data_IF_687024984449
#
_entry.id   IF_687024984449
#
_cell.length_a   1.000
_cell.length_b   1.000
_cell.length_c   1.000
_cell.angle_alpha   90.00
_cell.angle_beta   90.00
_cell.angle_gamma   90.00
#
_symmetry.space_group_name_H-M   'P 1'
#
loop_
_entity.id
_entity.type
_entity.pdbx_description
1 polymer ?
#
# COMPACT_ATOMS: atom_id res chain seq x y z
N UNK A 1 -21.03 -11.37 8.65
CA UNK A 1 -19.99 -11.20 9.83
C UNK A 1 -19.29 -10.07 9.40
N UNK A 2 -19.36 -8.66 9.40
CA UNK A 2 -18.28 -7.96 8.84
C UNK A 2 -16.68 -8.19 9.60
N UNK A 3 -15.94 -8.55 8.65
CA UNK A 3 -14.84 -9.03 8.89
C UNK A 3 -14.21 -7.63 8.94
N UNK A 4 -12.77 -7.70 10.30
CA UNK A 4 -12.35 -7.07 10.64
C UNK A 4 -10.87 -6.79 9.99
N UNK A 5 -11.23 -5.87 8.84
CA UNK A 5 -10.11 -5.30 7.66
C UNK A 5 -9.48 -4.33 8.34
N UNK A 6 -8.01 -4.54 8.08
CA UNK A 6 -6.48 -3.79 8.78
C UNK A 6 -6.04 -3.06 7.20
N UNK A 7 -5.33 -1.89 8.12
CA UNK A 7 -4.46 -1.63 7.42
C UNK A 7 -3.37 -1.29 6.60
N UNK A 8 -3.04 -1.55 5.40
CA UNK A 8 -2.30 -2.90 4.70
C UNK A 8 -2.63 -3.88 4.03
N UNK A 9 -4.15 -3.78 4.39
CA UNK A 9 -4.82 -5.21 3.58
C UNK A 9 -5.24 -4.79 1.79
N UNK A 10 -5.24 -6.09 1.22
CA UNK A 10 -5.54 -5.90 -0.57
C UNK A 10 -6.92 -6.70 -0.08
N UNK A 11 -7.89 -5.69 -0.90
CA UNK A 11 -9.05 -5.52 -1.39
C UNK A 11 -9.54 -5.17 -2.68
N UNK A 12 -10.41 -6.72 -3.19
CA UNK A 12 -11.22 -6.23 -4.32
C UNK A 12 -12.49 -5.85 -4.31
N UNK A 13 -12.66 -4.37 -4.96
CA UNK A 13 -14.25 -3.60 -4.99
C UNK A 13 -14.71 -3.42 -6.37
N UNK A 14 -15.92 -3.15 -6.20
CA UNK A 14 -16.68 -3.11 -7.94
C UNK A 14 -16.85 -2.03 -8.01
N UNK A 15 -16.27 -1.08 -8.97
CA UNK A 15 -16.28 0.64 -9.15
C UNK A 15 -17.50 0.77 -10.64
N UNK A 16 -18.00 -0.50 -10.87
CA UNK A 16 -18.95 -0.17 -11.80
C UNK A 16 -19.03 -1.63 -12.18
N UNK A 17 -20.42 -1.99 -12.97
CA UNK A 17 -20.95 -3.02 -12.97
C UNK A 17 -20.33 -4.10 -13.93
N UNK A 18 -20.04 -4.87 -13.42
CA UNK A 18 -18.74 -6.02 -14.04
C UNK A 18 -17.41 -5.58 -14.07
N UNK A 19 -17.01 -4.44 -13.09
CA UNK A 19 -15.51 -4.53 -13.11
C UNK A 19 -15.27 -4.39 -11.75
N UNK A 20 -14.36 -4.98 -11.38
CA UNK A 20 -14.02 -5.39 -10.27
C UNK A 20 -11.96 -5.06 -10.21
N UNK A 21 -12.33 -4.16 -9.27
CA UNK A 21 -10.39 -3.59 -8.94
C UNK A 21 -9.96 -4.02 -7.80
N UNK A 22 -8.73 -3.90 -8.03
CA UNK A 22 -8.06 -4.15 -6.56
C UNK A 22 -7.48 -3.10 -6.04
N UNK A 23 -7.09 -3.18 -4.80
CA UNK A 23 -7.12 -2.04 -3.95
C UNK A 23 -6.32 -1.78 -2.47
N UNK A 24 -5.23 -1.28 -2.44
CA UNK A 24 -5.14 -1.17 -1.08
C UNK A 24 -5.54 -0.44 -0.01
N UNK A 25 -5.96 -1.14 1.28
CA UNK A 25 -6.46 -0.28 2.49
C UNK A 25 -5.11 0.08 3.18
N UNK A 26 -5.91 1.92 3.10
CA UNK A 26 -4.86 2.79 3.42
C UNK A 26 -5.00 3.13 4.75
N UNK A 27 -6.13 3.27 5.22
CA UNK A 27 -7.28 4.49 6.09
C UNK A 27 -8.71 3.71 6.66
N UNK A 28 -8.76 3.28 7.99
CA UNK A 28 -9.88 2.67 8.27
C UNK A 28 -10.67 3.64 9.29
N UNK A 29 -11.79 3.48 9.46
CA UNK A 29 -12.78 4.20 9.66
C UNK A 29 -13.83 3.24 10.48
N UNK A 30 -14.91 3.41 11.41
CA UNK A 30 -16.13 2.83 12.13
C UNK A 30 -16.61 2.00 11.07
N UNK A 31 -16.88 2.66 9.88
CA UNK A 31 -18.11 2.24 9.31
C UNK A 31 -17.35 1.62 7.62
N UNK A 32 -16.39 2.73 7.36
CA UNK A 32 -15.72 2.72 5.87
C UNK A 32 -14.38 2.57 5.66
N UNK A 33 -13.47 2.31 4.58
CA UNK A 33 -12.23 2.24 4.53
C UNK A 33 -12.03 2.94 3.54
N UNK A 34 -10.63 3.71 3.60
CA UNK A 34 -10.06 4.54 2.56
C UNK A 34 -9.38 3.18 1.72
N UNK A 35 -10.01 3.37 0.17
CA UNK A 35 -9.08 2.00 -0.75
C UNK A 35 -8.17 2.77 -1.89
N UNK A 36 -7.09 3.02 -1.85
CA UNK A 36 -6.08 3.10 -2.87
C UNK A 36 -5.70 1.90 -4.00
N UNK A 37 -5.93 2.52 -4.97
CA UNK A 37 -6.00 1.57 -6.52
C UNK A 37 -4.53 2.54 -6.84
N UNK A 38 -3.33 2.14 -6.92
CA UNK A 38 -2.22 2.42 -7.49
C UNK A 38 -2.25 2.39 -8.88
N UNK A 39 -2.62 1.39 -9.68
CA UNK A 39 -2.52 1.46 -10.84
C UNK A 39 -3.53 2.91 -11.68
N UNK A 40 -4.43 3.19 -11.00
CA UNK A 40 -5.22 4.33 -11.66
C UNK A 40 -5.14 5.70 -10.61
N UNK A 41 -4.26 5.65 -9.84
CA UNK A 41 -3.53 6.63 -9.30
C UNK A 41 -4.98 7.33 -8.60
N UNK A 42 -5.81 6.46 -7.56
CA UNK A 42 -7.24 6.66 -7.62
C UNK A 42 -7.72 6.28 -5.71
N UNK A 43 -8.08 7.01 -5.45
CA UNK A 43 -8.61 6.47 -3.46
C UNK A 43 -10.32 6.83 -3.51
N UNK A 44 -10.64 6.10 -3.14
CA UNK A 44 -12.05 6.29 -2.61
C UNK A 44 -12.67 5.33 -1.65
N UNK A 45 -13.49 5.84 -0.99
CA UNK A 45 -14.10 5.08 -0.04
C UNK A 45 -15.05 4.54 0.21
N UNK A 46 -15.09 3.32 0.49
CA UNK A 46 -15.94 2.19 0.64
C UNK A 46 -16.88 1.74 1.97
N UNK A 47 -18.17 1.62 1.88
CA UNK A 47 -18.55 0.57 3.51
C UNK A 47 -17.49 -0.76 3.43
N UNK A 48 -17.25 -1.71 4.72
CA UNK A 48 -16.20 -2.10 4.94
C UNK A 48 -17.24 -3.65 4.21
N UNK A 49 -18.76 -3.31 4.15
CA UNK A 49 -19.42 -4.49 3.92
C UNK A 49 -19.78 -4.79 1.86
N UNK A 50 -18.36 -3.76 1.27
CA UNK A 50 -18.79 -3.52 -0.56
C UNK A 50 -17.04 -4.03 -0.19
N UNK A 51 -16.25 -4.64 0.12
CA UNK A 51 -15.08 -5.29 0.49
C UNK A 51 -15.07 -6.40 0.27
N UNK A 52 -13.92 -6.76 -0.61
CA UNK A 52 -13.86 -8.68 -0.76
C UNK A 52 -12.37 -8.70 -0.22
N UNK A 53 -11.85 -9.39 0.93
CA UNK A 53 -10.50 -9.69 0.64
C UNK A 53 -9.75 -10.12 -0.24
N UNK A 54 -9.16 -10.21 -0.81
CA UNK A 54 -8.55 -10.35 -2.22
C UNK A 54 -7.54 -9.64 -2.86
N UNK A 55 -6.64 -10.87 -3.77
CA UNK A 55 -5.49 -10.02 -4.76
C UNK A 55 -5.85 -10.69 -5.94
N UNK A 56 -6.54 -11.11 -6.08
CA UNK A 56 -7.02 -11.58 -8.17
C UNK A 56 -7.12 -10.67 -8.99
N UNK A 57 -7.07 -9.67 -8.90
CA UNK A 57 -6.67 -8.24 -9.62
C UNK A 57 -5.00 -7.48 -9.72
N UNK A 58 -4.60 -8.02 -8.24
CA UNK A 58 -3.31 -7.46 -8.16
C UNK A 58 -2.18 -8.43 -8.24
N UNK A 59 -1.53 -7.76 -9.17
CA UNK A 59 -0.21 -8.52 -9.50
C UNK A 59 0.89 -8.66 -8.74
N UNK A 60 1.61 -10.10 -8.18
CA UNK A 60 2.57 -9.95 -7.32
C UNK A 60 3.85 -9.58 -7.77
N UNK A 61 4.60 -9.31 -6.69
CA UNK A 61 5.45 -8.08 -6.80
C UNK A 61 5.43 -6.78 -7.54
N UNK A 62 3.96 -6.29 -7.63
CA UNK A 62 3.63 -5.19 -7.87
C UNK A 62 3.92 -3.90 -6.68
N UNK A 63 4.07 -3.01 -6.59
CA UNK A 63 4.38 -1.97 -5.70
C UNK A 63 3.60 -2.06 -5.20
N UNK A 64 1.77 -2.02 -4.99
CA UNK A 64 0.74 -2.42 -4.57
C UNK A 64 0.75 -4.07 -3.39
N UNK A 65 1.38 -4.63 -4.24
CA UNK A 65 1.75 -6.05 -3.38
C UNK A 65 2.58 -5.98 -2.07
N UNK A 66 3.61 -5.38 -3.06
CA UNK A 66 4.82 -5.03 -1.82
C UNK A 66 5.02 -4.01 -0.70
N UNK A 67 4.06 -3.08 -1.39
CA UNK A 67 3.97 -2.21 0.22
C UNK A 67 2.77 -2.36 1.32
N UNK A 68 1.84 -3.58 0.79
CA UNK A 68 0.68 -4.44 1.73
C UNK A 68 1.44 -5.15 2.49
N UNK A 69 2.31 -5.85 1.65
CA UNK A 69 3.63 -7.10 2.58
C UNK A 69 4.58 -5.93 3.55
N UNK A 70 4.54 -5.35 3.37
CA UNK A 70 5.76 -4.23 4.26
C UNK A 70 4.63 -3.87 5.49
N UNK A 71 3.77 -2.90 5.00
CA UNK A 71 2.87 -2.46 5.93
C UNK A 71 2.00 -3.20 7.20
N UNK A 72 1.66 -4.88 6.54
CA UNK A 72 1.30 -5.75 7.09
C UNK A 72 2.77 -6.26 8.36
N UNK A 73 3.80 -6.80 7.77
CA UNK A 73 4.67 -7.20 8.58
C UNK A 73 4.90 -5.91 9.65
N UNK A 74 5.23 -4.58 9.52
CA UNK A 74 5.07 -3.72 10.35
C UNK A 74 4.17 -3.32 11.32
N UNK A 75 2.94 -4.01 11.54
CA UNK A 75 1.59 -3.93 11.66
C UNK A 75 1.37 -2.50 11.69
N UNK A 76 1.29 -1.92 10.61
CA UNK A 76 1.71 -0.22 10.28
C UNK A 76 -0.01 0.16 10.61
N UNK A 77 0.14 1.41 11.33
CA UNK A 77 -1.14 2.11 11.97
C UNK A 77 -1.80 2.57 11.46
N UNK A 78 -0.92 3.28 10.33
CA UNK A 78 -1.49 4.31 9.60
C UNK A 78 -0.20 4.47 8.35
N UNK A 79 -1.26 4.76 7.08
CA UNK A 79 -0.66 4.94 5.65
C UNK A 79 -0.79 5.80 4.77
N UNK A 80 0.31 6.21 4.62
CA UNK A 80 -0.13 7.55 3.52
C UNK A 80 0.75 7.43 2.34
N UNK A 81 0.42 7.46 0.75
CA UNK A 81 1.14 6.88 -0.28
C UNK A 81 0.74 8.35 -1.59
N UNK A 82 1.66 8.16 -2.00
CA UNK A 82 1.59 9.45 -3.13
C UNK A 82 2.91 8.82 -3.95
N UNK A 83 2.19 9.15 -5.26
CA UNK A 83 3.46 8.75 -6.37
C UNK A 83 4.25 10.45 -6.66
N UNK A 84 5.44 9.70 -6.56
CA UNK A 84 7.07 10.75 -6.78
C UNK A 84 6.44 11.28 -8.45
N UNK A 85 7.65 12.17 -8.93
CA UNK A 85 6.84 12.84 -9.87
C UNK A 85 7.97 11.99 -11.05
N UNK A 86 8.65 10.78 -10.89
CA UNK A 86 9.35 10.05 -11.60
C UNK A 86 8.56 8.59 -11.92
N UNK A 87 7.26 8.59 -11.35
CA UNK A 87 6.07 7.35 -11.22
C UNK A 87 6.36 6.42 -10.51
N UNK A 88 7.50 6.22 -9.62
CA UNK A 88 7.64 5.84 -8.75
C UNK A 88 7.10 5.75 -7.30
N UNK A 89 6.70 4.93 -6.42
CA UNK A 89 5.64 5.35 -4.75
C UNK A 89 6.54 5.80 -4.15
N UNK A 90 6.30 6.68 -3.23
CA UNK A 90 6.67 7.25 -1.48
C UNK A 90 5.41 6.58 -0.85
N UNK A 91 5.79 5.66 0.01
CA UNK A 91 4.59 5.86 1.41
C UNK A 91 5.51 5.96 2.34
N UNK A 92 4.31 6.31 3.47
CA UNK A 92 5.18 7.05 5.09
C UNK A 92 3.72 6.11 5.65
N UNK A 93 4.79 4.89 6.40
CA UNK A 93 4.03 3.94 7.37
C UNK A 93 4.55 4.42 8.72
N UNK A 94 3.03 4.52 9.58
CA UNK A 94 3.14 5.27 10.64
C UNK A 94 3.57 3.14 11.60
N UNK A 95 3.91 3.15 12.63
CA UNK A 95 4.03 1.52 13.13
C UNK A 95 4.78 2.29 14.35
N UNK A 96 4.51 1.18 15.50
CA UNK A 96 4.92 1.47 16.94
C UNK A 96 6.03 1.19 17.98
N UNK A 97 6.60 -0.16 16.71
CA UNK A 97 7.90 -0.56 16.86
C UNK A 97 9.02 -0.75 15.90
N UNK A 98 9.98 -0.39 15.44
CA UNK A 98 10.58 -0.51 14.49
C UNK A 98 11.94 -1.22 15.58
N UNK A 99 12.75 -2.55 14.94
CA UNK A 99 14.28 -2.40 15.53
C UNK A 99 14.77 -2.50 14.15
N UNK A 100 16.44 -2.83 14.40
CA UNK A 100 17.39 -2.96 13.61
C UNK A 100 17.67 -4.41 12.32
N UNK A 101 17.07 -5.32 13.61
CA UNK A 101 16.60 -6.72 12.76
C UNK A 101 15.33 -6.26 11.97
N UNK A 102 14.39 -5.62 11.62
CA UNK A 102 13.04 -4.91 11.03
C UNK A 102 13.83 -4.41 10.03
N UNK A 103 14.55 -3.34 10.23
CA UNK A 103 15.15 -2.65 8.62
C UNK A 103 15.88 -3.52 8.15
N UNK A 104 16.74 -4.72 8.80
CA UNK A 104 17.54 -5.13 7.98
C UNK A 104 16.35 -6.02 7.56
N UNK A 105 15.67 -6.59 7.97
CA UNK A 105 14.70 -7.53 6.70
C UNK A 105 13.97 -6.64 5.79
N UNK A 106 13.86 -5.78 5.96
CA UNK A 106 12.88 -5.06 5.03
C UNK A 106 14.02 -4.88 3.96
N UNK A 107 15.34 -4.18 3.77
CA UNK A 107 16.26 -3.78 3.10
C UNK A 107 16.54 -5.07 2.24
N UNK A 108 16.83 -6.24 2.40
CA UNK A 108 16.98 -7.44 2.32
C UNK A 108 15.50 -8.34 1.55
N UNK A 109 14.58 -7.83 1.50
CA UNK A 109 13.05 -8.04 0.93
C UNK A 109 12.83 -7.63 -0.18
N UNK A 110 13.08 -5.83 0.22
CA UNK A 110 12.63 -4.82 -0.97
C UNK A 110 14.02 -4.23 -1.76
N UNK A 111 15.29 -4.78 -1.32
CA UNK A 111 16.49 -3.70 -1.48
C UNK A 111 16.68 -3.41 -2.78
N UNK A 112 16.73 -4.29 -4.10
CA UNK A 112 16.64 -4.04 -5.36
C UNK A 112 15.35 -2.87 -5.93
N UNK A 113 14.40 -2.58 -5.28
CA UNK A 113 12.71 -2.10 -5.53
C UNK A 113 12.93 -0.68 -4.70
N UNK A 114 14.13 -0.51 -3.78
CA UNK A 114 13.73 0.38 -2.87
C UNK A 114 14.55 1.53 -2.95
N UNK A 115 14.47 2.54 -3.31
CA UNK A 115 15.17 3.82 -3.93
C UNK A 115 16.06 4.43 -2.50
N UNK A 116 15.06 4.55 -1.93
CA UNK A 116 15.12 5.60 -0.11
C UNK A 116 14.24 4.79 1.22
N UNK A 117 14.88 4.54 2.28
CA UNK A 117 14.43 4.35 3.63
C UNK A 117 14.76 5.25 4.63
N UNK A 118 14.05 5.70 4.92
CA UNK A 118 14.08 6.72 5.65
C UNK A 118 13.17 6.55 7.45
N UNK A 119 13.87 6.79 8.32
CA UNK A 119 13.48 6.12 9.66
C UNK A 119 13.17 8.01 10.68
N UNK A 120 11.86 8.36 10.78
CA UNK A 120 11.72 9.42 11.35
C UNK A 120 10.98 9.45 12.82
N UNK A 121 11.00 10.01 13.05
CA UNK A 121 10.30 10.03 15.09
C UNK A 121 9.22 10.67 14.43
N UNK A 122 7.53 9.64 14.62
CA UNK A 122 6.37 10.46 14.77
C UNK A 122 6.21 10.45 16.38
N UNK A 123 5.17 11.70 16.30
CA UNK A 123 4.52 11.91 17.62
C UNK A 123 3.74 11.08 18.03
N UNK A 124 3.71 11.19 19.49
CA UNK A 124 3.26 10.47 20.68
C UNK A 124 3.80 8.78 20.61
N UNK A 125 5.36 8.50 20.43
CA UNK A 125 5.72 7.64 20.38
C UNK A 125 6.01 6.65 19.33
N UNK A 126 5.45 6.80 18.46
CA UNK A 126 4.97 6.34 16.67
C UNK A 126 6.11 6.60 16.29
N UNK A 127 7.03 5.70 15.43
CA UNK A 127 7.99 5.71 14.11
C UNK A 127 7.10 5.58 13.06
N UNK A 128 7.62 7.04 12.55
CA UNK A 128 7.45 7.20 10.86
C UNK A 128 8.38 6.47 9.75
N UNK A 129 8.08 5.44 9.19
CA UNK A 129 8.55 4.60 8.12
C UNK A 129 8.91 5.32 6.66
N UNK A 130 9.40 5.89 6.25
CA UNK A 130 9.50 6.98 4.76
C UNK A 130 10.11 5.66 3.95
N UNK A 131 9.29 5.17 2.82
CA UNK A 131 10.35 4.40 1.89
C UNK A 131 9.47 4.55 0.72
N UNK A 132 10.16 4.94 -0.19
CA UNK A 132 10.47 5.26 -1.65
C UNK A 132 10.63 3.94 -2.45
N UNK A 133 9.59 3.46 -3.32
CA UNK A 133 9.75 2.31 -4.23
C UNK A 133 10.25 2.98 -5.86
N UNK A 134 11.05 2.38 -6.86
CA UNK A 134 10.95 2.27 -7.82
C UNK A 134 9.84 2.14 -8.68
N UNK A 135 9.68 2.84 -9.13
CA UNK A 135 8.59 2.76 -10.69
C UNK A 135 8.74 1.42 -11.04
N UNK A 136 7.46 1.26 -10.96
CA UNK A 136 7.21 -0.59 -11.14
C UNK A 136 7.69 -0.33 -12.84
N UNK A 137 8.61 -1.54 -13.21
CA UNK A 137 8.75 -1.52 -15.04
C UNK A 137 7.70 -2.59 -15.15
N UNK A 138 6.08 -1.83 -15.85
CA UNK A 138 5.13 -2.12 -16.17
C UNK A 138 5.88 -1.50 -17.65
N UNK A 139 5.80 -2.24 -18.87
CA UNK A 139 6.18 -2.08 -20.18
C UNK A 139 4.99 -0.63 -20.30
N UNK A 140 6.35 0.01 -20.70
CA UNK A 140 5.39 1.20 -21.02
C UNK A 140 5.10 0.95 -23.31
N UNK A 141 3.96 0.27 -23.05
CA UNK A 141 3.14 0.01 -24.29
C UNK A 141 3.07 1.81 -24.95
N UNK A 142 4.10 2.18 -25.72
CA UNK A 142 3.81 3.29 -26.85
C UNK A 142 2.95 2.38 -27.30
N UNK A 143 1.79 2.74 -27.53
CA UNK A 143 0.71 2.60 -29.26
C UNK A 143 -0.06 4.32 -28.79
N UNK A 144 1.09 4.94 -29.27
CA UNK A 144 0.69 6.02 -30.21
C UNK A 144 0.29 5.29 -31.72
N UNK A 145 -0.92 5.41 -31.97
CA UNK A 145 -1.50 5.26 -33.63
C UNK A 145 -2.55 6.21 -33.84
#
# INVERSE_FOLDING_TARGET
MAENLQVGELVSYVESPGEELGGLVVEIRRTDCRVLNLDSDRSYWFPQTHLRRGTSTIRKGSATSLLSSLVLHLEGVQLDVERTQDGGIQAQIGCRSLDADGVDQIRKYFGSSLRTLNILPGGLGKIILVVEFLPSRGNSSSTQA
#
